data_IF_978644201188
#
_entry.id   IF_978644201188
#
_cell.length_a   1.000
_cell.length_b   1.000
_cell.length_c   1.000
_cell.angle_alpha   90.00
_cell.angle_beta   90.00
_cell.angle_gamma   90.00
#
_symmetry.space_group_name_H-M   'P 1'
#
loop_
_entity.id
_entity.type
_entity.pdbx_description
1 polymer ?
#
# COMPACT_ATOMS: atom_id res chain seq x y z
N UNK A 1 -25.56 -13.91 -22.90
CA UNK A 1 -25.43 -13.89 -21.91
C UNK A 1 -24.34 -13.19 -21.26
N UNK A 2 -24.14 -12.43 -20.42
CA UNK A 2 -23.57 -11.49 -20.27
C UNK A 2 -22.33 -12.03 -18.87
N UNK A 3 -21.03 -11.82 -19.28
CA UNK A 3 -20.11 -12.47 -18.44
C UNK A 3 -20.54 -11.80 -17.06
N UNK A 4 -20.86 -12.39 -15.67
CA UNK A 4 -21.01 -11.47 -14.73
C UNK A 4 -19.23 -11.35 -14.70
N UNK A 5 -18.87 -10.26 -14.20
CA UNK A 5 -17.75 -9.54 -13.69
C UNK A 5 -17.98 -9.99 -12.59
N UNK A 6 -16.30 -10.53 -11.93
CA UNK A 6 -16.31 -10.59 -10.35
C UNK A 6 -15.94 -9.15 -10.09
N UNK A 7 -16.47 -8.34 -9.41
CA UNK A 7 -16.31 -7.34 -8.61
C UNK A 7 -16.29 -7.14 -7.20
N UNK A 8 -16.30 -8.38 -6.72
CA UNK A 8 -15.71 -7.95 -5.21
C UNK A 8 -14.80 -9.79 -4.87
N UNK A 9 -13.55 -9.94 -3.81
CA UNK A 9 -13.63 -10.83 -3.41
C UNK A 9 -13.07 -10.91 -2.29
N UNK A 10 -13.15 -12.02 -1.15
CA UNK A 10 -12.81 -11.92 0.03
C UNK A 10 -12.43 -13.20 0.35
N UNK A 11 -11.14 -13.55 0.95
CA UNK A 11 -10.24 -14.32 0.88
C UNK A 11 -9.45 -14.26 2.53
N UNK A 12 -10.56 -15.44 3.09
CA UNK A 12 -10.44 -15.13 4.64
C UNK A 12 -8.66 -15.83 5.13
N UNK A 13 -8.72 -17.08 4.85
CA UNK A 13 -7.26 -17.91 4.98
C UNK A 13 -6.68 -18.38 3.38
N UNK A 14 -5.60 -17.58 3.03
CA UNK A 14 -4.73 -18.04 1.97
C UNK A 14 -3.54 -18.89 2.27
N UNK A 15 -3.27 -19.64 1.90
CA UNK A 15 -2.26 -20.91 2.43
C UNK A 15 -1.48 -21.31 0.80
N UNK A 16 -0.38 -21.12 0.24
CA UNK A 16 0.07 -21.62 -1.07
C UNK A 16 0.46 -22.93 -0.77
N UNK A 17 0.12 -24.14 -1.30
CA UNK A 17 0.70 -25.51 -1.31
C UNK A 17 2.23 -25.22 -1.30
N UNK A 18 2.98 -26.39 -0.05
CA UNK A 18 4.46 -26.01 0.13
C UNK A 18 4.82 -26.74 -0.69
N UNK A 19 4.53 -27.27 -2.19
CA UNK A 19 5.06 -27.33 -3.25
C UNK A 19 4.97 -26.39 -4.19
N UNK A 20 6.40 -26.77 -4.93
CA UNK A 20 6.55 -24.93 -5.73
C UNK A 20 5.37 -24.84 -6.37
N UNK A 21 4.73 -23.96 -6.65
CA UNK A 21 3.60 -23.85 -7.88
C UNK A 21 4.46 -23.19 -9.23
N UNK A 22 4.24 -24.58 -9.99
CA UNK A 22 4.47 -23.55 -11.47
C UNK A 22 4.14 -22.29 -11.69
N UNK A 23 4.90 -21.83 -11.78
CA UNK A 23 4.96 -20.54 -12.89
C UNK A 23 4.81 -20.42 -14.29
N UNK A 24 3.08 -20.70 -14.44
CA UNK A 24 2.42 -20.59 -15.23
C UNK A 24 2.74 -19.18 -15.74
N UNK A 25 3.46 -18.50 -16.72
CA UNK A 25 3.50 -17.54 -17.76
C UNK A 25 2.14 -17.49 -18.11
N UNK A 26 1.66 -16.43 -18.46
CA UNK A 26 0.53 -16.01 -19.56
C UNK A 26 -0.82 -15.91 -19.21
N UNK A 27 -0.83 -15.92 -17.80
CA UNK A 27 -2.49 -14.87 -16.96
C UNK A 27 -2.65 -13.47 -16.84
N UNK A 28 -2.79 -12.80 -17.88
CA UNK A 28 -3.46 -11.37 -17.20
C UNK A 28 -4.08 -11.43 -16.19
N UNK A 29 -3.55 -10.89 -14.93
CA UNK A 29 -4.04 -10.12 -13.78
C UNK A 29 -5.74 -10.25 -14.16
N UNK A 30 -7.08 -11.15 -13.19
CA UNK A 30 -8.12 -11.03 -13.30
C UNK A 30 -8.47 -9.30 -12.56
N UNK A 31 -8.59 -8.03 -13.17
CA UNK A 31 -9.17 -6.92 -12.42
C UNK A 31 -10.57 -7.19 -11.81
N UNK A 32 -10.70 -6.82 -10.41
CA UNK A 32 -11.32 -7.18 -10.01
C UNK A 32 -11.54 -5.43 -9.25
N UNK A 33 -12.95 -5.07 -8.66
CA UNK A 33 -13.50 -3.24 -8.11
C UNK A 33 -12.47 -3.68 -6.60
N UNK A 34 -12.64 -4.72 -6.18
CA UNK A 34 -12.27 -4.84 -4.55
C UNK A 34 -11.80 -6.21 -4.22
N UNK A 35 -10.52 -6.02 -3.35
CA UNK A 35 -10.16 -7.32 -2.77
C UNK A 35 -9.61 -7.34 -1.67
N UNK A 36 -10.46 -8.38 -0.58
CA UNK A 36 -10.13 -8.25 0.86
C UNK A 36 -9.15 -9.51 0.96
N UNK A 37 -8.40 -9.55 1.32
CA UNK A 37 -7.97 -10.36 2.73
C UNK A 37 -7.28 -10.50 3.51
N UNK A 38 -7.89 -11.51 4.63
CA UNK A 38 -8.50 -11.40 6.35
C UNK A 38 -6.87 -11.76 6.94
N UNK A 39 -6.59 -12.47 6.48
CA UNK A 39 -5.11 -13.74 6.99
C UNK A 39 -4.26 -13.69 6.13
N UNK A 40 -3.29 -13.37 5.58
CA UNK A 40 -2.35 -13.86 4.95
C UNK A 40 -0.45 -13.65 5.40
N UNK A 41 -0.20 -15.02 4.47
CA UNK A 41 1.58 -14.69 4.72
C UNK A 41 2.28 -13.86 3.56
N UNK A 42 3.58 -13.36 3.38
CA UNK A 42 4.25 -12.67 2.31
C UNK A 42 4.20 -13.68 1.31
N UNK A 43 4.09 -14.65 1.13
CA UNK A 43 4.63 -15.12 -0.20
C UNK A 43 3.04 -15.73 -0.87
N UNK A 44 2.02 -16.10 -0.12
CA UNK A 44 0.23 -15.81 -0.53
C UNK A 44 0.03 -14.51 -0.77
N UNK A 45 0.28 -13.22 0.19
CA UNK A 45 -0.25 -12.18 -0.60
C UNK A 45 0.37 -11.83 -1.72
N UNK A 46 2.13 -11.86 -2.01
CA UNK A 46 2.68 -11.74 -3.48
C UNK A 46 1.77 -12.57 -4.80
N UNK A 47 1.74 -14.15 -4.38
CA UNK A 47 0.75 -14.89 -5.32
C UNK A 47 -0.82 -13.99 -5.85
N UNK A 48 -1.28 -13.60 -4.71
CA UNK A 48 -2.55 -13.28 -4.78
C UNK A 48 -2.49 -11.91 -5.56
N UNK A 49 -1.70 -10.88 -5.54
CA UNK A 49 -1.48 -9.63 -5.98
C UNK A 49 -0.77 -10.09 -7.91
N UNK A 50 0.21 -11.18 -7.73
CA UNK A 50 0.14 -11.61 -9.45
C UNK A 50 -1.38 -11.85 -10.26
N UNK A 51 -2.25 -12.14 -9.50
CA UNK A 51 -3.92 -13.23 -9.95
C UNK A 51 -4.67 -11.78 -10.03
N UNK A 52 -4.35 -11.10 -8.84
CA UNK A 52 -5.76 -10.29 -9.06
C UNK A 52 -5.32 -8.62 -9.20
N UNK A 53 -5.89 -7.89 -9.97
CA UNK A 53 -5.58 -6.77 -10.26
C UNK A 53 -6.43 -5.41 -9.81
N UNK A 54 -5.99 -5.52 -8.31
CA UNK A 54 -7.78 -4.97 -7.38
C UNK A 54 -7.34 -3.50 -7.95
N UNK A 55 -8.30 -2.52 -8.18
CA UNK A 55 -8.96 -0.91 -7.77
C UNK A 55 -8.86 -0.73 -6.42
N UNK A 56 -9.56 -0.95 -5.64
CA UNK A 56 -9.24 -1.63 -4.20
C UNK A 56 -8.39 -2.81 -3.36
N UNK A 57 -8.05 -2.30 -2.38
CA UNK A 57 -7.21 -3.63 -1.63
C UNK A 57 -7.39 -2.82 -0.21
N UNK A 58 -8.04 -4.25 0.36
CA UNK A 58 -7.92 -4.61 2.03
C UNK A 58 -7.55 -5.87 2.51
N UNK A 59 -6.31 -5.46 3.93
CA UNK A 59 -5.57 -6.07 4.50
C UNK A 59 -5.93 -6.24 5.87
N UNK A 60 -6.48 -7.26 6.81
CA UNK A 60 -6.75 -7.31 7.95
C UNK A 60 -5.80 -7.69 9.00
N UNK A 61 -5.27 -8.97 8.09
CA UNK A 61 -3.49 -9.14 9.17
C UNK A 61 -2.59 -10.03 8.10
N UNK A 62 -1.44 -9.15 8.21
CA UNK A 62 -0.86 -9.68 7.25
C UNK A 62 0.66 -9.90 7.94
N UNK A 63 0.98 -10.87 7.74
CA UNK A 63 2.44 -10.86 8.59
C UNK A 63 3.69 -10.73 7.73
N UNK A 64 4.10 -10.31 6.60
CA UNK A 64 4.93 -9.67 5.83
C UNK A 64 4.30 -9.15 4.75
N UNK A 65 4.64 -7.53 3.83
CA UNK A 65 4.58 -7.01 2.87
C UNK A 65 5.47 -6.72 2.20
N UNK A 66 6.51 -6.71 1.00
CA UNK A 66 6.69 -6.25 0.12
C UNK A 66 6.79 -5.11 -0.85
N UNK A 67 5.62 -5.35 -1.63
CA UNK A 67 4.75 -4.60 -2.09
C UNK A 67 3.36 -4.39 -2.20
N UNK A 68 2.80 -3.21 -2.74
CA UNK A 68 1.64 -3.14 -2.69
C UNK A 68 1.45 -2.98 -4.08
N UNK A 69 0.29 -3.27 -4.72
CA UNK A 69 -0.68 -3.44 -6.53
C UNK A 69 -0.48 -1.86 -6.58
N UNK A 70 -0.59 -1.48 -8.13
CA UNK A 70 -0.93 0.23 -8.15
C UNK A 70 -2.36 0.40 -8.14
N UNK A 71 -3.16 0.18 -6.64
CA UNK A 71 -4.34 0.64 -6.92
C UNK A 71 -5.09 1.68 -5.80
N UNK A 72 -5.98 2.23 -6.46
CA UNK A 72 -6.46 3.53 -6.17
C UNK A 72 -7.03 3.98 -4.14
N UNK A 73 -7.29 2.62 -3.90
CA UNK A 73 -7.77 2.86 -2.45
C UNK A 73 -6.70 1.51 -1.80
N UNK A 74 -5.94 1.61 -0.83
CA UNK A 74 -5.23 0.75 0.09
C UNK A 74 -5.86 0.89 1.80
N UNK A 75 -6.47 -0.39 2.34
CA UNK A 75 -6.96 -0.48 3.19
C UNK A 75 -6.36 -1.66 4.09
N UNK A 76 -5.33 -1.05 5.19
CA UNK A 76 -4.85 -1.89 6.29
C UNK A 76 -5.21 -1.83 7.35
N UNK A 77 -5.29 -2.77 8.44
CA UNK A 77 -6.30 -3.03 9.52
C UNK A 77 -4.57 -4.42 10.28
N UNK A 78 -4.51 -4.32 11.41
CA UNK A 78 -4.17 -5.13 12.32
C UNK A 78 -2.88 -5.63 11.68
N UNK A 79 -2.46 -5.12 10.64
CA UNK A 79 -0.89 -4.82 10.56
C UNK A 79 0.22 -5.23 11.78
N UNK A 80 1.10 -6.41 12.35
CA UNK A 80 1.64 -6.45 13.30
C UNK A 80 2.83 -5.65 13.32
N UNK A 81 3.84 -5.38 14.39
CA UNK A 81 5.06 -4.72 14.06
C UNK A 81 6.11 -5.33 13.75
N UNK A 82 6.42 -6.29 13.10
CA UNK A 82 7.38 -6.81 12.23
C UNK A 82 7.47 -6.42 10.76
N UNK A 83 8.54 -5.36 10.39
CA UNK A 83 8.22 -4.31 9.45
C UNK A 83 9.00 -4.60 8.17
N UNK A 84 9.11 -6.43 8.14
CA UNK A 84 10.01 -6.82 6.93
C UNK A 84 8.98 -6.20 5.51
N UNK A 85 10.07 -5.26 4.44
CA UNK A 85 9.64 -4.80 3.84
C UNK A 85 8.50 -3.17 3.33
N UNK A 86 7.93 -3.40 4.66
CA UNK A 86 6.90 -2.56 4.77
C UNK A 86 6.93 -0.81 4.37
N UNK A 87 8.39 -0.62 4.92
CA UNK A 87 8.66 0.59 4.33
C UNK A 87 8.47 0.98 2.88
N UNK A 88 9.65 -0.25 2.36
CA UNK A 88 9.62 -0.14 1.09
C UNK A 88 8.49 -0.25 -0.09
N UNK A 89 7.62 -0.92 0.46
CA UNK A 89 5.60 -1.38 -0.10
C UNK A 89 5.13 0.10 -0.11
N UNK A 90 5.46 0.62 0.83
CA UNK A 90 4.59 1.96 1.25
C UNK A 90 5.69 3.16 0.32
N UNK A 91 6.86 2.85 0.14
CA UNK A 91 7.51 3.55 -0.72
C UNK A 91 6.67 3.42 -1.96
N UNK A 92 6.59 2.45 -2.53
CA UNK A 92 6.34 1.98 -4.02
C UNK A 92 4.69 2.31 -4.59
N UNK A 93 4.10 2.55 -3.28
CA UNK A 93 2.67 2.70 -3.62
C UNK A 93 2.31 4.28 -3.89
N UNK A 94 1.51 4.72 -4.48
CA UNK A 94 1.42 5.89 -4.79
C UNK A 94 -0.77 5.67 -5.53
N UNK A 95 -1.18 5.64 -4.64
CA UNK A 95 -2.74 5.73 -4.76
C UNK A 95 -3.32 6.81 -4.17
N UNK A 96 -4.77 7.21 -4.11
CA UNK A 96 -5.61 8.07 -4.08
C UNK A 96 -6.21 8.17 -2.76
N UNK A 97 -6.45 7.29 -1.79
CA UNK A 97 -6.67 6.50 -0.96
C UNK A 97 -6.10 5.67 0.46
N UNK A 98 -5.92 6.32 1.36
CA UNK A 98 -5.16 5.48 2.31
C UNK A 98 -6.02 5.56 3.64
N UNK A 99 -6.74 4.10 3.97
CA UNK A 99 -6.61 3.86 5.42
C UNK A 99 -5.92 2.84 6.20
N UNK A 100 -5.43 3.30 7.53
CA UNK A 100 -5.06 2.54 8.58
C UNK A 100 -5.60 2.28 9.74
N UNK A 101 -5.85 0.92 10.02
CA UNK A 101 -6.67 0.71 11.36
C UNK A 101 -5.98 0.08 12.51
N UNK A 102 -5.73 0.22 13.73
CA UNK A 102 -5.51 -0.98 14.33
C UNK A 102 -4.27 -1.60 14.32
N UNK A 103 -3.25 -0.69 13.38
CA UNK A 103 -2.09 -1.23 12.57
C UNK A 103 -0.46 -1.02 13.57
N UNK A 104 -0.30 -1.67 14.43
CA UNK A 104 1.08 -1.39 15.13
C UNK A 104 2.09 -0.81 14.15
N UNK A 105 2.37 -1.49 13.35
CA UNK A 105 3.33 -1.47 12.28
C UNK A 105 3.11 -0.27 11.51
N UNK A 106 2.63 1.06 11.92
CA UNK A 106 2.06 2.11 11.33
C UNK A 106 2.78 3.00 12.65
N UNK A 107 3.88 3.09 13.18
CA UNK A 107 4.60 3.85 13.92
C UNK A 107 5.21 4.47 13.52
N UNK A 108 6.20 5.96 14.40
CA UNK A 108 7.50 6.71 14.52
C UNK A 108 8.75 6.13 13.30
N UNK A 109 8.69 4.58 13.49
CA UNK A 109 10.05 4.07 12.95
C UNK A 109 9.01 3.64 11.27
N UNK A 110 8.30 3.56 10.72
CA UNK A 110 7.87 3.34 9.38
C UNK A 110 7.85 5.11 8.79
N UNK A 111 7.67 5.82 9.99
CA UNK A 111 7.45 7.41 9.38
C UNK A 111 8.51 8.17 9.03
N UNK A 112 9.88 7.28 9.96
CA UNK A 112 11.31 8.00 9.82
C UNK A 112 11.86 6.96 8.78
N UNK A 113 11.32 5.69 8.44
CA UNK A 113 11.97 5.48 6.95
C UNK A 113 11.63 6.27 5.91
N UNK A 114 10.29 6.27 5.82
CA UNK A 114 10.05 6.79 4.63
C UNK A 114 10.20 8.76 4.52
N UNK A 115 10.32 9.48 5.67
CA UNK A 115 10.81 10.49 5.57
C UNK A 115 12.17 10.74 5.54
N UNK A 116 13.14 9.82 5.23
CA UNK A 116 14.67 9.21 5.43
C UNK A 116 14.73 8.82 3.95
N UNK A 117 13.64 8.11 3.00
CA UNK A 117 13.64 7.86 1.76
C UNK A 117 13.29 9.08 1.36
N UNK A 118 12.71 10.55 1.44
CA UNK A 118 11.97 11.10 0.87
C UNK A 118 13.26 12.26 0.62
N UNK A 119 14.16 12.24 2.20
CA UNK A 119 15.45 12.89 1.59
C UNK A 119 16.41 12.91 0.56
N UNK A 120 16.33 11.19 0.80
CA UNK A 120 18.01 10.50 0.36
C UNK A 120 17.43 10.39 -1.27
N UNK A 121 15.81 10.25 -2.13
CA UNK A 121 15.70 10.18 -3.10
C UNK A 121 14.85 11.54 -3.76
N UNK A 122 14.64 12.91 -2.55
CA UNK A 122 14.56 14.13 -2.95
C UNK A 122 12.75 14.25 -3.86
N UNK A 123 12.16 13.12 -3.42
CA UNK A 123 11.13 12.86 -4.12
C UNK A 123 9.58 12.87 -2.56
N UNK A 124 8.57 13.49 -3.35
CA UNK A 124 7.38 13.31 -2.10
C UNK A 124 6.76 11.57 -1.90
N UNK A 125 6.89 11.63 -0.64
CA UNK A 125 5.98 10.28 -0.39
C UNK A 125 4.60 10.95 -0.93
N UNK A 126 3.89 9.71 -1.73
CA UNK A 126 2.37 9.47 -2.37
C UNK A 126 2.25 11.20 -3.03
N UNK A 127 2.63 11.26 -4.18
CA UNK A 127 2.37 12.80 -4.81
C UNK A 127 0.64 12.45 -4.60
N UNK A 128 0.25 11.37 -5.58
CA UNK A 128 -1.29 11.47 -6.26
C UNK A 128 -2.56 11.29 -4.82
N UNK A 129 -2.02 11.14 -3.65
CA UNK A 129 -2.76 10.85 -2.43
C UNK A 129 -3.44 12.41 -2.21
N UNK A 130 -5.06 11.89 -2.35
CA UNK A 130 -5.75 12.69 -1.58
C UNK A 130 -6.11 13.06 0.13
N UNK A 131 -6.39 11.55 0.36
CA UNK A 131 -7.24 11.43 1.57
C UNK A 131 -6.74 10.06 1.90
N UNK A 132 -6.27 10.62 3.92
CA UNK A 132 -5.59 9.56 4.49
C UNK A 132 -6.35 9.65 6.08
N UNK A 133 -6.70 8.49 6.76
CA UNK A 133 -7.25 8.23 7.54
C UNK A 133 -6.49 7.19 8.11
N UNK A 134 -6.39 7.35 9.36
CA UNK A 134 -5.75 6.47 10.75
C UNK A 134 -6.44 6.67 11.75
N UNK A 135 -6.74 5.70 12.30
CA UNK A 135 -7.40 5.06 13.23
C UNK A 135 -6.78 4.25 14.24
N UNK A 136 -6.81 3.86 15.87
CA UNK A 136 -6.03 3.31 16.83
C UNK A 136 -4.84 2.63 16.74
N UNK A 137 -4.26 3.73 16.05
CA UNK A 137 -2.66 3.76 15.71
C UNK A 137 -1.79 4.56 16.56
N UNK A 138 -1.11 4.08 18.01
CA UNK A 138 -0.30 4.86 18.52
C UNK A 138 0.25 6.06 17.95
N UNK A 139 0.82 7.27 18.37
CA UNK A 139 1.77 8.39 17.88
C UNK A 139 1.19 8.40 16.02
N UNK A 140 0.10 8.39 15.58
CA UNK A 140 -0.61 8.55 14.28
C UNK A 140 -0.34 9.85 13.62
N UNK A 141 -1.35 10.57 14.63
CA UNK A 141 -1.83 11.67 14.23
C UNK A 141 -0.40 12.77 13.72
N UNK A 142 0.02 12.74 14.46
CA UNK A 142 1.47 13.98 14.68
C UNK A 142 2.57 13.25 13.67
N UNK A 143 2.67 12.26 13.24
CA UNK A 143 3.45 11.90 12.47
C UNK A 143 3.13 12.30 10.84
N UNK A 144 2.14 11.41 10.32
CA UNK A 144 1.53 11.31 9.44
C UNK A 144 1.45 13.07 8.86
N UNK A 145 1.02 14.01 9.96
CA UNK A 145 0.92 15.01 9.57
C UNK A 145 2.17 15.74 9.20
N UNK A 146 2.99 15.59 9.98
CA UNK A 146 4.33 15.83 9.62
C UNK A 146 4.91 15.42 8.19
N UNK A 147 4.42 14.10 7.34
CA UNK A 147 4.98 13.70 6.23
C UNK A 147 4.17 14.19 5.14
N UNK A 148 2.92 14.34 5.44
CA UNK A 148 1.68 15.83 4.62
C UNK A 148 2.50 17.14 4.19
N UNK A 149 3.30 17.68 5.54
CA UNK A 149 3.85 18.73 5.22
C UNK A 149 4.68 18.90 4.69
N UNK A 150 6.05 17.90 4.93
CA UNK A 150 7.06 17.86 3.68
C UNK A 150 6.43 17.86 2.39
N UNK A 151 6.07 16.69 2.02
CA UNK A 151 5.07 16.46 0.52
C UNK A 151 5.14 17.54 0.60
N UNK A 152 3.53 18.41 0.88
CA UNK A 152 3.51 19.83 0.89
C UNK A 152 4.27 20.46 0.35
N UNK A 153 5.55 20.79 0.80
CA UNK A 153 6.97 21.33 0.83
C UNK A 153 7.70 21.50 -0.70
N UNK A 154 8.04 19.74 -0.74
CA UNK A 154 8.66 19.56 -1.97
C UNK A 154 7.62 19.75 -3.14
N UNK A 155 6.63 19.69 -3.29
CA UNK A 155 5.87 19.75 -4.45
C UNK A 155 5.53 21.47 -4.90
N UNK A 156 5.27 22.23 -3.46
CA UNK A 156 5.83 23.82 -4.02
C UNK A 156 6.82 23.78 -4.70
N UNK A 157 8.17 23.65 -4.08
CA UNK A 157 9.59 23.88 -4.86
C UNK A 157 9.71 22.89 -6.46
N UNK A 158 9.09 22.24 -6.82
CA UNK A 158 8.96 21.61 -7.77
C UNK A 158 8.12 22.86 -8.37
N UNK A 159 7.19 23.15 -8.40
CA UNK A 159 6.09 24.03 -8.82
C UNK A 159 6.74 25.57 -9.24
N UNK A 160 7.72 25.43 -8.31
CA UNK A 160 8.52 27.33 -8.36
C UNK A 160 9.45 27.14 -9.53
N UNK A 161 10.42 26.04 -9.39
CA UNK A 161 10.93 25.70 -10.31
C UNK A 161 10.87 25.65 -11.91
N UNK A 162 9.89 25.42 -12.34
CA UNK A 162 9.38 25.02 -13.34
C UNK A 162 8.68 26.01 -14.00
N UNK A 163 8.41 27.66 -13.43
CA UNK A 163 7.90 28.24 -13.61
C UNK A 163 8.71 29.78 -13.74
N UNK A 164 9.94 29.06 -13.50
CA UNK A 164 11.52 30.12 -13.79
C UNK A 164 11.73 29.38 -15.19
N UNK A 165 11.35 28.59 -15.82
CA UNK A 165 11.75 27.85 -17.57
C UNK A 165 10.33 28.61 -18.60
N UNK A 166 9.78 29.22 -18.55
CA UNK A 166 8.52 29.81 -19.30
C UNK A 166 9.32 30.91 -19.70
#
# INVERSE_FOLDING_TARGET
MGLTRLEELTIENFALPSTPYPERRGFLPIHIRRLTVVRTGGAELTFLLTRFDPVELQLEYCTFVSAFPGCTCLRLRGIPLRRDGLVDAMWGWDGLELEVTSSPAFDDDLVRGLESRMHTERRPVWPSMMRIRIQGCPYSDRLFGRMLDQRTQLLKRQGASSSRRS
#
